data_IF_838518832417
#
_entry.id   IF_838518832417
#
_cell.length_a   1.000
_cell.length_b   1.000
_cell.length_c   1.000
_cell.angle_alpha   90.00
_cell.angle_beta   90.00
_cell.angle_gamma   90.00
#
_symmetry.space_group_name_H-M   'P 1'
#
loop_
_entity.id
_entity.type
_entity.pdbx_description
1 polymer ?
#
# COMPACT_ATOMS: atom_id res chain seq x y z
N UNK A 1 -5.89 -10.82 -22.14
CA UNK A 1 -4.59 -9.81 -22.74
C UNK A 1 -5.96 -9.02 -23.26
N UNK A 2 -6.37 -7.87 -22.92
CA UNK A 2 -7.66 -7.22 -23.48
C UNK A 2 -7.56 -6.82 -24.44
N UNK A 3 -7.04 -6.67 -25.32
CA UNK A 3 -5.85 -6.36 -26.62
C UNK A 3 -7.30 -7.21 -27.79
N UNK A 4 -7.66 -8.37 -27.10
CA UNK A 4 -8.74 -9.29 -28.58
C UNK A 4 -9.74 -8.72 -28.04
N UNK A 5 -10.43 -7.55 -27.48
CA UNK A 5 -11.69 -7.09 -27.17
C UNK A 5 -11.62 -5.48 -27.56
N UNK A 6 -10.25 -4.42 -27.55
CA UNK A 6 -10.29 -2.96 -27.32
C UNK A 6 -9.09 -3.13 -28.29
N UNK A 7 -9.47 -1.53 -29.41
CA UNK A 7 -8.25 -1.72 -30.49
C UNK A 7 -7.21 -0.68 -29.36
N UNK A 8 -6.17 -0.48 -30.11
CA UNK A 8 -5.45 0.64 -29.22
C UNK A 8 -4.72 0.56 -27.50
N UNK A 9 -4.85 -0.78 -27.40
CA UNK A 9 -4.52 -0.85 -26.17
C UNK A 9 -3.51 -0.29 -25.71
N UNK A 10 -2.87 0.68 -24.83
CA UNK A 10 -1.97 0.89 -23.84
C UNK A 10 -2.17 0.45 -22.39
N UNK A 11 -0.74 0.30 -21.52
CA UNK A 11 -0.81 0.51 -20.09
C UNK A 11 0.36 2.16 -19.98
N UNK A 12 -0.54 2.10 -18.63
CA UNK A 12 -0.42 3.40 -18.09
C UNK A 12 -0.02 3.22 -16.54
N UNK A 13 1.52 3.01 -16.03
CA UNK A 13 1.52 2.91 -15.01
C UNK A 13 1.74 3.86 -14.24
N UNK A 14 1.09 3.59 -12.71
CA UNK A 14 1.31 4.89 -11.65
C UNK A 14 2.56 4.83 -11.03
N UNK A 15 3.30 5.84 -11.45
CA UNK A 15 4.54 5.99 -10.87
C UNK A 15 4.39 6.51 -9.26
N UNK A 16 3.50 7.18 -8.52
CA UNK A 16 3.23 7.61 -7.11
C UNK A 16 3.44 6.25 -6.15
N UNK A 17 3.31 7.22 -5.11
CA UNK A 17 3.19 6.33 -3.61
C UNK A 17 2.71 6.51 -2.86
N UNK A 18 2.29 5.83 -1.68
CA UNK A 18 1.28 7.03 -0.72
C UNK A 18 2.16 6.71 0.26
N UNK A 19 2.30 8.49 0.82
CA UNK A 19 3.11 9.10 1.80
C UNK A 19 2.52 8.68 3.39
N UNK A 20 3.02 7.95 3.93
CA UNK A 20 2.73 7.86 5.33
C UNK A 20 3.44 8.21 6.53
N UNK A 21 2.72 9.35 7.43
CA UNK A 21 3.78 10.01 8.32
C UNK A 21 3.22 10.24 9.24
N UNK A 22 2.09 9.02 9.82
CA UNK A 22 1.85 8.43 10.75
C UNK A 22 1.62 7.32 11.05
N UNK A 23 2.48 6.79 12.31
CA UNK A 23 2.48 5.07 12.33
C UNK A 23 1.13 4.57 12.73
N UNK A 24 0.01 5.20 13.60
CA UNK A 24 -0.81 5.09 14.29
C UNK A 24 -1.79 4.83 13.37
N UNK A 25 -1.84 5.51 12.00
CA UNK A 25 -2.74 5.56 11.07
C UNK A 25 -2.52 4.64 10.05
N UNK A 26 -1.53 3.88 10.49
CA UNK A 26 -1.19 2.57 8.88
C UNK A 26 -1.37 1.51 10.15
N UNK A 27 -0.96 1.63 11.30
CA UNK A 27 -1.17 0.44 12.25
C UNK A 27 -3.11 0.26 12.24
N UNK A 28 -3.75 1.48 12.48
CA UNK A 28 -5.41 0.91 12.42
C UNK A 28 -5.82 0.79 10.89
N UNK A 29 -5.21 0.91 10.29
CA UNK A 29 -5.27 0.46 8.69
C UNK A 29 -4.95 -0.84 8.47
N UNK A 30 -4.21 -1.37 9.04
CA UNK A 30 -3.67 -2.67 8.90
C UNK A 30 -4.93 -3.52 9.74
N UNK A 31 -4.86 -3.05 10.70
CA UNK A 31 -6.19 -3.81 12.17
C UNK A 31 -7.55 -3.74 11.09
N UNK A 32 -7.80 -2.85 10.42
CA UNK A 32 -9.58 -2.73 9.40
C UNK A 32 -9.07 -3.88 8.68
N UNK A 33 -8.26 -4.65 7.77
CA UNK A 33 -8.65 -5.49 7.35
C UNK A 33 -9.03 -6.91 8.14
N UNK A 34 -9.78 -8.06 6.64
CA UNK A 34 -10.06 -8.79 7.81
C UNK A 34 -9.14 -9.89 7.78
N UNK A 35 -8.73 -10.45 8.61
CA UNK A 35 -7.54 -11.69 8.97
C UNK A 35 -7.33 -11.53 10.08
N UNK A 36 -6.08 -12.82 10.51
CA UNK A 36 -5.93 -13.17 11.90
C UNK A 36 -4.28 -12.11 12.65
N UNK A 37 -4.61 -11.31 12.03
CA UNK A 37 -3.64 -9.98 12.24
C UNK A 37 -3.85 -10.16 13.91
N UNK A 38 -5.16 -9.28 14.73
CA UNK A 38 -5.49 -9.44 15.79
C UNK A 38 -5.02 -10.44 16.41
N UNK A 39 -5.03 -11.91 16.20
CA UNK A 39 -5.02 -13.14 16.68
C UNK A 39 -3.65 -12.85 17.24
N UNK A 40 -2.54 -12.59 16.21
CA UNK A 40 -1.23 -13.16 16.21
C UNK A 40 -0.59 -12.26 16.44
N UNK A 41 -1.05 -10.68 16.38
CA UNK A 41 -0.72 -9.33 17.06
C UNK A 41 -0.73 -9.17 19.22
N UNK A 42 0.42 -10.39 19.85
CA UNK A 42 0.81 -9.48 21.33
C UNK A 42 0.71 -7.92 21.23
N UNK A 43 0.73 -7.88 22.46
CA UNK A 43 0.93 -6.62 22.93
C UNK A 43 2.71 -6.02 22.43
N UNK A 44 3.24 -6.89 23.28
CA UNK A 44 4.59 -6.68 22.81
C UNK A 44 5.54 -6.55 21.44
N UNK A 45 4.85 -7.06 20.64
CA UNK A 45 5.10 -7.47 19.02
C UNK A 45 4.04 -6.29 18.65
N UNK A 46 2.95 -5.55 18.77
CA UNK A 46 2.60 -4.43 18.88
C UNK A 46 3.27 -3.14 18.52
N UNK A 47 4.24 -3.09 20.11
CA UNK A 47 4.93 -2.29 20.43
C UNK A 47 6.07 -2.04 19.57
N UNK A 48 6.62 -3.18 19.11
CA UNK A 48 7.92 -3.04 18.44
C UNK A 48 7.80 -2.53 17.22
N UNK A 49 6.90 -3.01 16.70
CA UNK A 49 6.11 -2.42 15.19
C UNK A 49 5.94 -1.11 15.33
N UNK A 50 5.27 -0.23 16.19
CA UNK A 50 4.85 0.82 16.56
C UNK A 50 5.89 1.79 16.39
N UNK A 51 6.99 1.13 17.46
CA UNK A 51 8.40 1.51 17.66
C UNK A 51 9.34 1.95 16.35
N UNK A 52 9.37 0.38 15.68
CA UNK A 52 10.26 0.40 14.24
C UNK A 52 9.45 2.00 13.32
N UNK A 53 8.02 1.87 13.01
CA UNK A 53 7.29 2.34 12.21
C UNK A 53 8.26 3.68 12.29
N UNK A 54 7.61 4.37 14.13
CA UNK A 54 7.80 5.59 14.18
C UNK A 54 9.63 5.93 13.95
N UNK A 55 10.50 4.98 14.20
CA UNK A 55 11.83 5.39 13.72
C UNK A 55 11.89 5.19 12.44
N UNK A 56 11.41 4.47 11.33
CA UNK A 56 11.36 5.08 9.98
C UNK A 56 10.93 6.57 9.54
N UNK A 57 9.74 6.95 10.07
CA UNK A 57 9.34 8.24 9.75
C UNK A 57 10.10 9.05 10.48
N UNK A 58 10.47 8.67 11.41
CA UNK A 58 12.09 10.10 12.32
C UNK A 58 13.39 10.19 10.95
N UNK A 59 13.74 8.89 10.74
CA UNK A 59 14.67 9.01 9.95
C UNK A 59 14.79 9.38 8.42
N UNK A 60 13.94 8.73 7.88
CA UNK A 60 13.23 9.37 6.26
C UNK A 60 11.96 9.75 5.93
N UNK A 61 11.85 10.87 6.93
CA UNK A 61 10.73 11.68 7.25
C UNK A 61 9.14 11.08 6.56
N UNK A 62 9.06 10.27 6.08
CA UNK A 62 8.02 8.98 5.54
C UNK A 62 7.97 7.67 5.47
N UNK A 63 6.87 6.76 5.59
CA UNK A 63 7.25 5.59 4.78
C UNK A 63 6.35 5.71 3.36
N UNK A 64 7.04 5.10 2.78
CA UNK A 64 6.64 4.78 1.19
C UNK A 64 6.00 3.98 1.16
N UNK A 65 4.64 3.80 0.84
CA UNK A 65 4.07 2.60 0.05
C UNK A 65 4.16 2.86 -1.55
N UNK A 66 4.61 1.85 -2.20
CA UNK A 66 4.36 1.70 -3.54
C UNK A 66 3.67 0.60 -3.69
N UNK A 67 2.82 0.89 -5.23
CA UNK A 67 2.44 -0.07 -5.96
C UNK A 67 2.31 -0.52 -7.30
N UNK A 68 2.72 -1.15 -7.65
CA UNK A 68 2.89 -1.47 -8.97
C UNK A 68 1.37 -1.74 -9.84
N UNK A 69 0.32 -1.17 -10.18
CA UNK A 69 -0.50 -0.34 -10.57
C UNK A 69 -0.79 0.13 -11.76
N UNK A 70 -1.54 0.26 -12.81
CA UNK A 70 -2.11 1.15 -13.61
C UNK A 70 -2.95 0.78 -13.86
N UNK A 71 -3.28 1.58 -15.07
CA UNK A 71 -4.70 0.86 -15.82
C UNK A 71 -4.62 0.72 -17.73
N UNK A 72 -5.29 0.05 -17.98
CA UNK A 72 -5.08 -0.23 -19.46
C UNK A 72 -6.52 0.67 -19.72
N UNK A 73 -5.84 1.39 -21.04
CA UNK A 73 -6.45 2.64 -22.13
C UNK A 73 -6.50 1.82 -23.43
N UNK A 74 -8.08 1.72 -23.95
CA UNK A 74 -8.03 1.26 -25.27
C UNK A 74 -9.55 1.65 -25.87
N UNK A 75 -9.66 1.68 -27.07
CA UNK A 75 -10.76 1.71 -27.68
C UNK A 75 -11.76 0.62 -27.73
N UNK A 76 -13.23 0.27 -27.76
CA UNK A 76 -13.70 -0.83 -27.27
C UNK A 76 -13.87 -0.89 -29.66
N UNK A 77 -13.88 -2.40 -30.44
CA UNK A 77 -14.20 -2.26 -31.66
C UNK A 77 -15.83 -2.29 -31.97
#
# INVERSE_FOLDING_TARGET
MVSKWFKNVEIKRYQDSLKVTDAGALIDYMFSMPGNIKETMTVDKLKAMVKYLNDIIKSEGAIRIGKDTGFFHGIKF
#
